data_IF_955235600335
#
_entry.id   IF_955235600335
#
_cell.length_a   1.000
_cell.length_b   1.000
_cell.length_c   1.000
_cell.angle_alpha   90.00
_cell.angle_beta   90.00
_cell.angle_gamma   90.00
#
_symmetry.space_group_name_H-M   'P 1'
#
loop_
_entity.id
_entity.type
_entity.pdbx_description
1 polymer ?
#
# COMPACT_ATOMS: atom_id res chain seq x y z
N UNK A 1 -3.20 -15.77 7.15
CA UNK A 1 -2.28 -15.01 6.86
C UNK A 1 -1.87 -13.62 6.51
N UNK A 2 -1.83 -12.90 7.69
CA UNK A 2 -1.45 -11.06 7.03
C UNK A 2 0.30 -11.25 6.98
N UNK A 3 0.06 -11.09 5.13
CA UNK A 3 1.73 -11.14 5.18
C UNK A 3 2.02 -9.88 4.70
N UNK A 4 1.82 -8.62 6.02
CA UNK A 4 2.85 -7.31 6.42
C UNK A 4 4.23 -7.75 6.07
N UNK A 5 4.76 -7.82 4.94
CA UNK A 5 5.92 -7.19 4.52
C UNK A 5 6.23 -5.83 4.73
N UNK A 6 6.36 -5.45 5.88
CA UNK A 6 6.75 -4.33 6.65
C UNK A 6 7.70 -3.45 5.37
N UNK A 7 8.02 -2.31 4.52
CA UNK A 7 8.46 -2.01 3.89
C UNK A 7 10.34 -2.06 4.01
N UNK A 8 10.53 -2.57 4.74
CA UNK A 8 12.11 -2.50 4.84
C UNK A 8 13.24 -2.54 4.10
N UNK A 9 12.96 -1.42 3.09
CA UNK A 9 13.97 -0.85 2.33
C UNK A 9 15.00 -0.03 2.99
N UNK A 10 14.96 -0.91 3.89
CA UNK A 10 16.54 0.52 4.88
C UNK A 10 17.39 -0.64 5.80
N UNK A 11 17.94 -1.53 5.44
CA UNK A 11 18.48 -2.41 6.33
C UNK A 11 19.96 -1.84 6.42
N UNK A 12 20.66 -1.43 7.55
CA UNK A 12 21.97 -1.62 8.48
C UNK A 12 22.98 -0.37 7.78
N UNK A 13 22.93 0.61 8.09
CA UNK A 13 24.56 1.71 8.70
C UNK A 13 24.78 0.71 9.76
N UNK A 14 26.03 0.05 10.13
CA UNK A 14 26.78 -0.41 11.72
C UNK A 14 26.33 1.40 12.63
N UNK A 15 25.81 1.65 13.33
CA UNK A 15 25.64 2.08 14.63
C UNK A 15 27.45 1.56 15.16
N UNK A 16 27.88 2.05 16.12
CA UNK A 16 28.71 1.60 16.75
C UNK A 16 28.45 1.36 17.98
N UNK A 17 28.36 0.10 18.82
CA UNK A 17 27.69 -0.01 19.91
C UNK A 17 28.63 0.59 21.13
N UNK A 18 27.30 1.80 21.82
CA UNK A 18 27.80 2.21 22.96
C UNK A 18 27.40 1.40 24.07
N UNK A 19 28.26 0.80 24.63
CA UNK A 19 27.90 0.40 26.19
C UNK A 19 26.83 0.73 26.75
N UNK A 20 25.55 0.45 27.08
CA UNK A 20 24.07 0.55 27.27
C UNK A 20 24.28 0.47 28.76
N UNK A 21 24.27 1.58 29.89
CA UNK A 21 24.16 1.90 31.50
C UNK A 21 22.57 2.59 31.25
N UNK A 22 21.91 1.50 31.71
CA UNK A 22 20.87 1.84 31.85
C UNK A 22 19.75 2.61 32.86
N UNK A 23 20.84 3.49 33.79
CA UNK A 23 20.80 4.65 34.51
C UNK A 23 20.42 5.78 34.72
N UNK A 24 20.66 6.19 33.45
CA UNK A 24 20.49 7.48 33.24
C UNK A 24 19.53 7.73 31.81
N UNK A 25 18.17 8.06 31.97
CA UNK A 25 17.57 8.38 30.52
C UNK A 25 17.26 9.92 31.20
N UNK A 26 17.68 10.86 30.73
CA UNK A 26 17.62 12.62 30.56
C UNK A 26 17.82 12.41 28.88
N UNK A 27 16.56 12.79 29.05
CA UNK A 27 16.05 13.67 27.06
C UNK A 27 17.55 13.55 26.13
N UNK A 28 17.81 12.63 25.45
CA UNK A 28 18.95 12.54 24.34
C UNK A 28 17.87 12.46 22.94
N UNK A 29 17.94 13.73 22.03
CA UNK A 29 17.56 13.57 21.14
C UNK A 29 17.80 12.33 20.26
N UNK A 30 16.89 12.14 20.31
CA UNK A 30 17.00 10.75 19.24
C UNK A 30 17.30 10.91 17.85
N UNK A 31 18.43 10.45 17.29
CA UNK A 31 19.35 11.04 16.03
C UNK A 31 18.12 10.13 14.93
N UNK A 32 17.29 10.03 14.59
CA UNK A 32 16.52 9.56 13.61
C UNK A 32 17.59 9.45 12.47
N UNK A 33 17.80 8.12 12.23
CA UNK A 33 18.34 7.69 11.24
C UNK A 33 17.66 7.10 9.77
N UNK A 34 18.24 7.73 8.91
CA UNK A 34 17.56 7.55 7.66
C UNK A 34 16.65 6.07 7.46
N UNK A 35 16.91 5.32 8.52
CA UNK A 35 16.33 4.28 8.34
C UNK A 35 15.28 3.62 9.15
N UNK A 36 14.56 2.46 8.66
CA UNK A 36 13.29 2.01 9.36
C UNK A 36 13.78 0.82 10.20
N UNK A 37 13.59 0.64 11.38
CA UNK A 37 13.96 -0.06 12.51
C UNK A 37 12.80 -1.42 11.97
N UNK A 38 13.26 -2.52 12.54
CA UNK A 38 12.50 -3.91 12.59
C UNK A 38 11.77 -3.52 13.58
N UNK A 39 10.04 -4.72 13.24
CA UNK A 39 9.20 -4.50 14.38
C UNK A 39 9.22 -5.82 15.25
N UNK A 40 9.51 -5.62 16.62
CA UNK A 40 9.91 -6.73 17.33
C UNK A 40 8.60 -7.44 17.40
N UNK A 41 7.53 -6.96 16.81
CA UNK A 41 6.23 -7.90 17.48
C UNK A 41 6.01 -9.13 16.52
N UNK A 42 6.73 -9.05 15.04
CA UNK A 42 6.76 -10.02 14.09
C UNK A 42 6.96 -11.46 14.24
N UNK A 43 6.60 -12.44 13.93
CA UNK A 43 6.88 -13.99 13.96
C UNK A 43 8.13 -14.12 13.74
N UNK A 44 8.36 -13.65 11.75
CA UNK A 44 9.01 -14.04 11.42
C UNK A 44 9.55 -12.84 10.58
N UNK A 45 10.88 -12.89 9.55
CA UNK A 45 10.59 -11.62 9.06
C UNK A 45 11.66 -12.41 7.34
N UNK A 46 11.16 -11.62 6.18
CA UNK A 46 12.09 -12.12 5.10
C UNK A 46 12.75 -10.78 4.71
N UNK A 47 14.04 -10.61 4.59
CA UNK A 47 14.91 -9.52 4.30
C UNK A 47 15.15 -9.69 2.41
N UNK A 48 15.09 -8.72 1.57
CA UNK A 48 14.75 -8.93 0.73
C UNK A 48 16.48 -8.05 0.29
N UNK A 49 17.48 -8.19 -0.50
CA UNK A 49 18.38 -7.57 -0.89
C UNK A 49 18.68 -7.29 -2.67
N UNK A 50 18.55 -6.51 -3.38
CA UNK A 50 18.79 -6.13 -4.45
C UNK A 50 20.39 -5.59 -4.87
N UNK A 51 20.77 -5.08 -3.78
CA UNK A 51 22.71 -4.71 -4.05
C UNK A 51 22.41 -3.26 -3.97
N UNK A 52 21.19 -2.68 -4.17
CA UNK A 52 21.43 -1.63 -3.45
C UNK A 52 20.94 -0.58 -2.14
N UNK A 53 21.17 0.29 -1.73
CA UNK A 53 21.64 0.97 -0.63
C UNK A 53 20.09 2.31 -0.50
N UNK A 54 19.71 2.31 0.51
CA UNK A 54 18.53 3.48 0.52
C UNK A 54 17.82 3.39 -0.10
N UNK A 55 17.12 2.66 -0.98
CA UNK A 55 15.91 2.48 -2.42
C UNK A 55 14.69 1.83 -1.31
N UNK A 56 13.46 2.06 -1.76
CA UNK A 56 12.87 1.72 -1.24
C UNK A 56 12.29 0.99 -2.72
N UNK A 57 11.38 -0.74 -2.25
CA UNK A 57 10.78 -1.43 -2.97
C UNK A 57 11.36 -2.64 -3.96
N UNK A 58 12.45 -2.65 -3.59
CA UNK A 58 13.38 -4.36 -3.18
C UNK A 58 12.40 -5.55 -3.71
N UNK A 59 11.24 -5.46 -2.32
CA UNK A 59 10.90 -6.37 -2.10
C UNK A 59 9.07 -6.56 -2.83
N UNK A 60 8.60 -5.25 -3.38
CA UNK A 60 7.66 -5.51 -3.99
C UNK A 60 7.84 -6.61 -5.14
N UNK A 61 8.20 -7.12 -5.82
CA UNK A 61 8.40 -8.14 -7.07
C UNK A 61 8.55 -9.44 -5.97
N UNK A 62 9.06 -9.51 -4.92
CA UNK A 62 8.74 -10.78 -4.52
C UNK A 62 7.58 -10.98 -3.59
N UNK A 63 7.17 -10.19 -3.19
CA UNK A 63 5.51 -9.70 -2.85
C UNK A 63 4.67 -10.21 -2.97
N UNK A 64 5.01 -10.10 -4.50
CA UNK A 64 3.25 -10.14 -5.49
C UNK A 64 3.95 -12.07 -5.48
N UNK A 65 5.08 -12.37 -5.96
CA UNK A 65 5.34 -13.64 -6.57
C UNK A 65 5.02 -14.84 -5.28
N UNK A 66 5.42 -14.19 -4.00
CA UNK A 66 5.12 -14.61 -2.75
C UNK A 66 3.58 -14.65 -2.49
N UNK A 67 2.96 -13.84 -2.07
CA UNK A 67 1.37 -14.10 -2.73
C UNK A 67 0.75 -15.27 -3.35
N UNK A 68 0.84 -14.80 -4.93
CA UNK A 68 0.44 -15.32 -5.85
C UNK A 68 0.73 -17.07 -5.77
N UNK A 69 1.92 -17.40 -5.27
CA UNK A 69 2.16 -18.64 -5.33
C UNK A 69 1.56 -19.24 -3.79
N UNK A 70 1.00 -18.59 -3.07
CA UNK A 70 0.56 -18.74 -1.21
C UNK A 70 -1.24 -19.30 -1.92
N UNK A 71 -1.61 -18.08 -3.15
CA UNK A 71 -3.15 -17.84 -3.63
C UNK A 71 -3.41 -19.56 -4.05
N UNK A 72 -2.23 -20.02 -4.91
CA UNK A 72 -2.08 -21.32 -5.46
C UNK A 72 -2.06 -22.86 -4.76
N UNK A 73 -1.75 -22.38 -3.36
CA UNK A 73 -1.56 -23.77 -2.82
C UNK A 73 -2.93 -24.11 -2.32
N UNK A 74 -3.22 -25.56 -2.27
CA UNK A 74 -4.49 -25.82 -1.68
C UNK A 74 -4.44 -26.01 -0.20
N UNK A 75 -6.10 -25.49 0.38
CA UNK A 75 -6.04 -25.72 1.99
C UNK A 75 -6.12 -27.19 2.55
N UNK A 76 -6.54 -28.04 1.74
CA UNK A 76 -6.46 -29.67 2.03
C UNK A 76 -6.23 -30.71 1.19
N UNK A 77 -5.99 -31.19 0.96
CA UNK A 77 -5.49 -32.29 -0.34
C UNK A 77 -6.75 -32.90 -1.10
N UNK A 78 -7.85 -32.64 -0.49
CA UNK A 78 -9.35 -33.32 -1.07
C UNK A 78 -10.11 -32.10 -1.38
N UNK A 79 -9.51 -30.74 -0.98
CA UNK A 79 -10.55 -29.68 -1.71
C UNK A 79 -10.36 -29.05 -2.80
N UNK A 80 -10.94 -28.92 -3.75
CA UNK A 80 -10.59 -27.96 -4.94
C UNK A 80 -10.49 -26.28 -4.41
N UNK A 81 -10.72 -26.03 -3.28
CA UNK A 81 -10.73 -24.78 -2.30
C UNK A 81 -8.67 -24.16 -2.42
N UNK A 82 -8.48 -23.66 -3.39
CA UNK A 82 -7.36 -22.54 -2.87
C UNK A 82 -7.44 -21.17 -2.24
N UNK A 83 -6.02 -20.89 -1.30
CA UNK A 83 -6.08 -19.98 -0.27
C UNK A 83 -6.65 -18.65 -0.61
N UNK A 84 -7.72 -18.42 -0.25
CA UNK A 84 -8.02 -17.01 -0.67
C UNK A 84 -7.19 -16.06 0.18
N UNK A 85 -6.72 -14.91 -1.02
CA UNK A 85 -5.67 -13.90 -0.52
C UNK A 85 -6.39 -12.37 -0.83
N UNK A 86 -6.53 -11.42 -0.23
CA UNK A 86 -7.09 -10.09 0.35
C UNK A 86 -5.99 -9.36 0.41
N UNK A 87 -6.07 -8.06 -0.10
CA UNK A 87 -5.13 -6.46 0.30
C UNK A 87 -6.28 -5.74 0.98
N UNK A 88 -5.46 -5.12 2.03
CA UNK A 88 -6.34 -4.20 2.91
C UNK A 88 -5.25 -2.89 2.83
N UNK A 89 -6.60 -1.94 2.64
CA UNK A 89 -5.10 -0.91 2.35
C UNK A 89 -5.96 0.13 3.83
N UNK A 90 -4.39 0.74 3.93
CA UNK A 90 -5.00 1.66 5.61
C UNK A 90 -3.83 2.67 5.60
N UNK A 91 -4.08 4.27 5.43
CA UNK A 91 -3.20 5.11 4.45
C UNK A 91 -2.49 4.79 3.44
N UNK A 92 -1.93 5.72 2.78
CA UNK A 92 -0.69 4.95 2.13
C UNK A 92 0.51 6.21 1.10
N UNK A 93 1.04 5.54 0.07
CA UNK A 93 1.93 6.23 -0.49
C UNK A 93 1.63 6.18 -2.30
N UNK A 94 2.38 7.12 -3.31
CA UNK A 94 2.04 6.34 -4.18
C UNK A 94 2.54 4.96 -5.11
N UNK A 95 3.22 4.34 -4.13
CA UNK A 95 3.38 3.07 -4.90
C UNK A 95 2.28 1.87 -4.45
N UNK A 96 1.42 2.68 -3.19
CA UNK A 96 -0.15 1.79 -2.94
C UNK A 96 -0.64 1.68 -3.98
N UNK A 97 -0.62 2.88 -4.58
CA UNK A 97 -1.99 2.91 -5.62
C UNK A 97 -1.84 2.15 -6.65
N UNK A 98 -0.31 2.42 -7.35
CA UNK A 98 -0.27 0.89 -8.17
C UNK A 98 0.00 -0.33 -7.68
N UNK A 99 0.06 -0.54 -6.38
CA UNK A 99 -0.34 -1.81 -6.12
C UNK A 99 -1.42 -2.31 -5.94
N UNK A 100 -2.19 -1.27 -5.69
CA UNK A 100 -3.92 -1.64 -5.70
C UNK A 100 -4.67 -1.77 -7.35
N UNK A 101 -4.03 -1.04 -8.27
CA UNK A 101 -3.99 -1.36 -9.86
C UNK A 101 -3.77 -2.62 -9.85
N UNK A 102 -2.48 -2.94 -9.62
CA UNK A 102 -2.06 -4.26 -9.89
C UNK A 102 -2.72 -5.62 -9.29
N UNK A 103 -2.95 -5.08 -8.23
CA UNK A 103 -3.92 -6.12 -7.32
C UNK A 103 -5.31 -6.65 -8.18
N UNK A 104 -5.47 -5.23 -9.14
CA UNK A 104 -7.39 -5.61 -9.12
C UNK A 104 -7.23 -6.36 -11.01
N UNK A 105 -6.05 -6.21 -11.37
CA UNK A 105 -5.70 -6.04 -12.94
C UNK A 105 -5.08 -7.64 -13.06
N UNK A 106 -4.57 -8.51 -12.12
CA UNK A 106 -3.90 -9.42 -12.12
C UNK A 106 -4.92 -10.43 -12.40
N UNK A 107 -4.10 -11.55 -12.59
CA UNK A 107 -5.02 -13.13 -12.93
C UNK A 107 -4.27 -14.00 -12.12
N UNK A 108 -5.04 -14.43 -11.47
CA UNK A 108 -6.36 -14.13 -10.72
C UNK A 108 -6.65 -13.04 -9.70
N UNK A 109 -7.45 -12.00 -10.37
CA UNK A 109 -7.57 -10.94 -9.28
C UNK A 109 -7.40 -11.17 -7.62
N UNK A 110 -6.84 -9.51 -7.18
CA UNK A 110 -7.28 -9.88 -5.57
C UNK A 110 -7.92 -9.12 -5.21
N UNK A 111 -8.78 -9.45 -4.18
CA UNK A 111 -9.66 -8.36 -3.98
C UNK A 111 -9.30 -7.31 -2.83
N UNK A 112 -9.75 -5.87 -3.11
CA UNK A 112 -8.78 -5.09 -2.05
C UNK A 112 -9.54 -4.32 -1.73
N UNK A 113 -9.81 -4.22 -0.40
CA UNK A 113 -10.36 -3.44 1.33
C UNK A 113 -9.81 -1.98 1.65
N UNK A 114 -10.56 -0.92 1.18
CA UNK A 114 -10.06 0.08 1.47
C UNK A 114 -10.48 0.84 2.81
N UNK A 115 -9.67 1.33 3.61
CA UNK A 115 -10.23 1.99 4.90
C UNK A 115 -10.43 3.37 4.60
N UNK A 116 -11.92 3.56 4.38
CA UNK A 116 -11.74 5.46 4.29
C UNK A 116 -11.85 6.11 5.07
N UNK A 117 -11.04 7.25 5.17
CA UNK A 117 -11.16 7.78 6.32
C UNK A 117 -9.59 7.77 6.85
N UNK A 118 -8.91 6.79 6.19
CA UNK A 118 -7.98 6.61 7.35
C UNK A 118 -6.62 6.99 6.47
N UNK A 119 -6.38 7.65 5.34
CA UNK A 119 -5.77 8.83 5.18
C UNK A 119 -4.59 8.49 3.70
N UNK A 120 -4.35 9.85 3.19
CA UNK A 120 -3.53 9.58 2.09
C UNK A 120 -3.96 8.83 0.84
N UNK A 121 -3.41 7.46 0.13
CA UNK A 121 -3.88 6.94 -0.93
C UNK A 121 -5.24 6.14 -0.36
N UNK A 122 -5.78 5.90 0.30
CA UNK A 122 -6.65 5.20 0.76
C UNK A 122 -8.35 6.31 0.74
N UNK A 123 -7.69 6.87 1.17
CA UNK A 123 -8.74 8.32 1.00
C UNK A 123 -8.97 8.74 -0.37
N UNK A 124 -7.87 9.22 -1.11
CA UNK A 124 -8.16 8.91 -2.47
C UNK A 124 -8.61 8.05 -3.49
N UNK A 125 -8.63 7.01 -2.99
CA UNK A 125 -8.71 5.91 -3.76
C UNK A 125 -10.38 5.50 -3.47
N UNK A 126 -10.78 5.45 -2.15
CA UNK A 126 -12.06 5.36 -1.84
C UNK A 126 -13.62 6.72 -2.44
N UNK A 127 -12.31 7.84 -1.94
CA UNK A 127 -12.97 9.15 -2.96
C UNK A 127 -13.40 9.11 -4.71
N UNK A 128 -12.15 8.55 -5.31
CA UNK A 128 -12.72 8.09 -6.52
C UNK A 128 -13.68 7.01 -7.03
N UNK A 129 -13.41 6.10 -6.08
CA UNK A 129 -14.08 4.87 -6.23
C UNK A 129 -15.61 5.21 -6.25
N UNK A 130 -15.90 6.05 -5.11
CA UNK A 130 -17.48 6.62 -4.92
C UNK A 130 -17.65 7.67 -6.01
N UNK A 131 -17.02 8.17 -6.02
CA UNK A 131 -17.89 9.40 -7.53
C UNK A 131 -17.71 8.04 -9.00
N UNK A 132 -17.24 7.22 -8.83
CA UNK A 132 -17.04 6.31 -10.23
C UNK A 132 -18.22 5.05 -10.04
N UNK A 133 -18.86 5.13 -8.70
CA UNK A 133 -19.90 4.42 -8.89
C UNK A 133 -21.68 4.80 -9.00
N UNK A 134 -21.64 6.36 -9.17
CA UNK A 134 -22.89 6.81 -9.48
C UNK A 134 -22.97 6.72 -10.96
N UNK A 135 -22.06 6.97 -11.49
CA UNK A 135 -21.98 6.63 -13.25
C UNK A 135 -22.72 5.04 -13.81
N UNK A 136 -23.25 4.48 -13.42
CA UNK A 136 -23.97 3.94 -14.38
C UNK A 136 -24.49 3.70 -15.83
N UNK A 137 -24.98 5.43 -15.93
CA UNK A 137 -25.30 5.69 -17.37
C UNK A 137 -23.96 6.57 -17.69
N UNK A 138 -23.32 5.72 -18.21
CA UNK A 138 -22.05 5.66 -19.38
C UNK A 138 -21.66 7.86 -19.77
N UNK A 139 -21.81 8.42 -18.93
CA UNK A 139 -21.13 10.09 -18.94
C UNK A 139 -20.53 10.28 -17.56
N UNK A 140 -18.54 10.05 -18.26
CA UNK A 140 -18.02 10.83 -16.92
C UNK A 140 -17.79 12.12 -16.66
N UNK A 141 -18.68 12.93 -16.58
CA UNK A 141 -18.87 14.26 -16.49
C UNK A 141 -18.13 14.91 -14.83
N UNK A 142 -18.62 14.22 -14.32
CA UNK A 142 -18.57 14.26 -12.65
C UNK A 142 -17.10 14.34 -12.40
N UNK A 143 -16.30 13.29 -12.64
CA UNK A 143 -15.18 13.07 -12.53
C UNK A 143 -13.80 13.74 -13.62
N UNK A 144 -14.84 14.13 -14.94
CA UNK A 144 -13.64 14.59 -15.43
C UNK A 144 -13.63 16.19 -14.96
N UNK A 145 -14.72 16.96 -14.62
CA UNK A 145 -14.87 17.77 -13.91
C UNK A 145 -14.34 18.34 -12.70
N UNK A 146 -14.21 17.20 -11.69
CA UNK A 146 -13.22 17.19 -10.74
C UNK A 146 -11.62 16.78 -11.07
N UNK A 147 -11.27 16.68 -12.42
CA UNK A 147 -9.86 16.21 -12.56
C UNK A 147 -8.88 17.24 -11.78
N UNK A 148 -8.66 18.83 -12.41
CA UNK A 148 -7.91 19.65 -11.95
C UNK A 148 -7.54 19.25 -10.28
N UNK A 149 -8.94 19.66 -9.34
CA UNK A 149 -9.24 19.05 -8.05
C UNK A 149 -8.03 18.27 -7.39
N UNK A 150 -8.74 17.53 -8.14
CA UNK A 150 -8.00 15.41 -8.09
C UNK A 150 -6.70 15.62 -8.06
N UNK A 151 -6.12 16.17 -9.73
CA UNK A 151 -4.62 16.24 -9.44
C UNK A 151 -3.52 17.01 -8.56
N UNK A 152 -4.46 18.27 -7.89
CA UNK A 152 -4.10 19.11 -7.50
C UNK A 152 -3.47 18.93 -5.86
N UNK A 153 -4.84 17.79 -5.66
CA UNK A 153 -4.86 17.23 -3.90
C UNK A 153 -4.03 16.22 -4.25
N UNK A 154 -3.74 15.13 -5.29
CA UNK A 154 -2.40 14.24 -5.39
C UNK A 154 -1.64 14.99 -5.49
N UNK A 155 -0.82 15.99 -6.05
CA UNK A 155 0.29 16.89 -5.70
C UNK A 155 0.55 17.16 -4.29
N UNK A 156 -0.37 17.65 -3.90
CA UNK A 156 -0.32 17.97 -2.08
C UNK A 156 -0.33 16.67 -1.46
N UNK A 157 -0.59 15.65 -1.30
CA UNK A 157 -0.89 15.01 -0.40
C UNK A 157 0.16 13.51 -0.82
N UNK A 158 1.10 13.86 -1.66
CA UNK A 158 2.42 12.96 -2.42
C UNK A 158 3.84 13.86 -2.57
N UNK A 159 3.35 15.13 -2.44
CA UNK A 159 4.33 15.97 -2.68
C UNK A 159 5.43 15.72 -3.91
N UNK A 160 4.49 15.83 -5.16
CA UNK A 160 5.02 14.95 -6.61
C UNK A 160 4.76 15.97 -7.41
N UNK A 161 5.59 16.06 -8.64
CA UNK A 161 5.37 17.00 -9.51
C UNK A 161 4.14 17.11 -10.10
N UNK A 162 3.91 17.32 -11.36
CA UNK A 162 2.70 17.24 -12.20
C UNK A 162 2.51 15.88 -13.44
N UNK A 163 3.41 15.67 -13.86
CA UNK A 163 3.21 14.99 -14.94
C UNK A 163 2.96 13.82 -13.80
N UNK A 164 3.57 13.21 -12.78
CA UNK A 164 3.32 12.38 -11.64
C UNK A 164 2.35 12.27 -10.88
N UNK A 165 1.32 13.31 -10.86
CA UNK A 165 0.21 13.71 -10.63
C UNK A 165 -1.21 13.37 -11.33
N UNK A 166 -0.57 13.57 -12.64
CA UNK A 166 -1.61 13.10 -13.84
C UNK A 166 -1.40 11.06 -14.20
N UNK A 167 -0.24 10.80 -14.05
CA UNK A 167 0.11 9.52 -13.94
C UNK A 167 -0.94 8.88 -12.69
N UNK A 168 -0.39 9.03 -12.00
CA UNK A 168 -1.50 8.76 -10.02
C UNK A 168 -2.92 8.81 -10.68
N UNK A 169 -3.39 9.97 -11.22
CA UNK A 169 -5.30 10.13 -11.64
C UNK A 169 -5.39 9.14 -12.11
N UNK A 170 -4.43 8.92 -13.60
CA UNK A 170 -5.19 7.93 -14.33
C UNK A 170 -4.77 6.56 -14.15
N UNK A 171 -4.00 5.92 -12.92
CA UNK A 171 -3.69 4.66 -12.51
C UNK A 171 -4.93 4.79 -11.13
N UNK A 172 -5.55 5.79 -10.47
CA UNK A 172 -6.75 5.80 -9.50
C UNK A 172 -8.21 5.48 -10.14
N UNK A 173 -8.26 5.76 -11.69
CA UNK A 173 -9.48 5.78 -12.47
C UNK A 173 -9.58 4.38 -12.83
N UNK A 174 -8.51 3.82 -13.13
CA UNK A 174 -8.02 2.24 -13.26
C UNK A 174 -8.52 1.27 -12.80
N UNK A 175 -7.90 1.40 -11.07
CA UNK A 175 -8.54 0.84 -9.81
C UNK A 175 -10.07 0.86 -9.71
N UNK A 176 -10.73 1.74 -10.17
CA UNK A 176 -11.89 1.54 -9.64
C UNK A 176 -13.00 0.74 -10.94
N UNK A 177 -12.14 0.66 -12.02
CA UNK A 177 -13.24 -0.12 -13.05
C UNK A 177 -13.70 -1.23 -12.60
N UNK A 178 -13.26 -1.58 -11.83
CA UNK A 178 -13.57 -3.72 -11.53
C UNK A 178 -14.05 -3.02 -10.00
N UNK A 179 -15.58 -2.46 -9.98
CA UNK A 179 -16.37 -2.56 -8.72
C UNK A 179 -16.81 -3.57 -7.68
N UNK A 180 -16.39 -4.84 -8.46
CA UNK A 180 -16.85 -6.02 -7.74
C UNK A 180 -15.37 -6.67 -6.76
N UNK A 181 -14.52 -5.92 -7.21
CA UNK A 181 -13.01 -6.09 -6.46
C UNK A 181 -12.62 -5.12 -5.44
N UNK A 182 -13.09 -3.86 -5.60
CA UNK A 182 -12.57 -3.10 -4.54
C UNK A 182 -13.99 -2.73 -3.52
N UNK A 183 -13.47 -2.98 -1.85
CA UNK A 183 -14.60 -2.64 -0.73
C UNK A 183 -13.88 -1.24 0.05
N UNK A 184 -14.80 -1.06 -0.17
CA UNK A 184 -14.63 0.47 0.83
C UNK A 184 -15.35 0.15 1.72
N UNK A 185 -14.48 0.49 3.36
CA UNK A 185 -15.32 0.43 4.71
C UNK A 185 -15.01 1.48 5.46
N UNK A 186 -15.69 2.67 5.90
CA UNK A 186 -15.68 3.64 6.60
C UNK A 186 -14.72 3.39 8.44
N UNK A 187 -13.58 3.98 8.27
CA UNK A 187 -13.29 4.04 10.16
C UNK A 187 -13.89 4.16 10.87
N UNK A 188 -15.11 3.05 11.93
CA UNK A 188 -15.85 3.59 12.86
C UNK A 188 -14.75 4.33 13.92
N UNK A 189 -14.98 5.16 14.18
CA UNK A 189 -14.55 6.16 15.68
C UNK A 189 -15.81 5.59 16.47
N UNK A 190 -15.14 5.36 17.91
CA UNK A 190 -15.55 4.40 18.88
C UNK A 190 -14.85 5.41 19.93
#
# INVERSE_FOLDING_TARGET
>A
MIINLENIGKCVGELPFPNFDERNLTETQVVRSKFAALNNRLAYFLLVDNGTHGCYGAEIVLRRKLEKFISNQRLQPYTHSSIPVVCLVIEGGTNTIRAVLEYVTDNPPVPVVVCDGSGRAADLIAFVHKYASDSETGDQPVLESMKDYIISTIQRTFEVGCEQAECLYTELLQCTRKKNLVCIKLKKKY
#
